data_IF_416765698856
#
_entry.id   IF_416765698856
#
_cell.length_a   1.000
_cell.length_b   1.000
_cell.length_c   1.000
_cell.angle_alpha   90.00
_cell.angle_beta   90.00
_cell.angle_gamma   90.00
#
_symmetry.space_group_name_H-M   'P 1'
#
loop_
_entity.id
_entity.type
_entity.pdbx_description
1 polymer ?
#
# COMPACT_ATOMS: atom_id res chain seq x y z
N UNK A 1 -12.03 12.16 -3.52
CA UNK A 1 -11.87 11.16 -2.53
C UNK A 1 -10.90 9.87 -2.79
N UNK A 2 -10.47 9.54 -4.38
CA UNK A 2 -10.05 9.05 -5.14
C UNK A 2 -8.92 9.31 -5.32
N UNK A 3 -8.80 10.41 -5.85
CA UNK A 3 -7.54 11.22 -5.67
C UNK A 3 -6.28 11.90 -4.23
N UNK A 4 -7.51 11.38 -3.20
CA UNK A 4 -5.99 11.59 -2.22
C UNK A 4 -5.71 10.01 -1.74
N UNK A 5 -6.30 8.70 -2.16
CA UNK A 5 -6.00 7.76 -1.93
C UNK A 5 -4.46 7.69 -3.06
N UNK A 6 -4.60 7.89 -4.13
CA UNK A 6 -3.87 7.86 -5.22
C UNK A 6 -2.15 9.10 -4.49
N UNK A 7 -2.69 9.72 -4.13
CA UNK A 7 -1.63 10.78 -3.65
C UNK A 7 -0.65 10.48 -2.59
N UNK A 8 -1.73 9.97 -2.04
CA UNK A 8 -0.76 8.90 0.18
C UNK A 8 -0.65 7.57 -0.43
N UNK A 9 -1.38 6.59 -1.39
CA UNK A 9 -0.88 5.51 -0.90
C UNK A 9 0.00 4.87 -2.13
N UNK A 10 -0.37 5.74 -3.13
CA UNK A 10 0.44 5.02 -4.71
C UNK A 10 1.02 6.01 -5.38
N UNK A 11 1.29 7.05 -4.91
CA UNK A 11 2.40 7.98 -5.73
C UNK A 11 3.77 7.52 -5.99
N UNK A 12 4.57 6.97 -5.06
CA UNK A 12 5.79 6.04 -5.29
C UNK A 12 5.44 5.04 -5.73
N UNK A 13 4.34 4.34 -6.09
CA UNK A 13 4.62 2.72 -6.11
C UNK A 13 5.35 2.18 -6.91
N UNK A 14 5.43 3.02 -8.13
CA UNK A 14 6.75 2.60 -9.62
C UNK A 14 8.15 3.13 -9.50
N UNK A 15 8.88 3.35 -8.32
CA UNK A 15 9.79 3.64 -8.30
C UNK A 15 10.65 3.18 -7.62
N UNK A 16 10.14 1.81 -7.52
CA UNK A 16 11.03 1.05 -6.65
C UNK A 16 11.05 1.28 -4.97
N UNK A 17 9.89 1.86 -4.44
CA UNK A 17 10.54 2.08 -2.99
C UNK A 17 10.05 1.05 -2.37
N UNK A 18 9.64 -0.46 -2.91
CA UNK A 18 8.67 -1.01 -1.86
C UNK A 18 9.21 -2.46 -2.66
N UNK A 19 9.68 -3.59 -2.12
CA UNK A 19 9.27 -5.05 -2.82
C UNK A 19 8.53 -5.58 -3.15
N UNK A 20 8.29 -6.08 -4.36
CA UNK A 20 7.34 -6.89 -4.85
C UNK A 20 7.37 -8.25 -4.61
N UNK A 21 6.25 -8.80 -4.49
CA UNK A 21 6.60 -10.17 -3.96
C UNK A 21 5.59 -11.13 -4.83
N UNK A 22 5.45 -12.54 -5.43
CA UNK A 22 4.57 -13.25 -5.86
C UNK A 22 3.17 -13.38 -5.64
N UNK A 23 2.19 -13.14 -6.15
CA UNK A 23 0.45 -13.37 -5.34
C UNK A 23 0.47 -14.39 -5.51
N UNK A 24 -0.92 -14.93 -4.70
CA UNK A 24 -1.04 -16.13 -4.31
C UNK A 24 -0.73 -17.37 -5.07
N UNK A 25 -1.31 -17.42 -6.83
CA UNK A 25 -0.36 -18.44 -8.21
C UNK A 25 0.33 -17.91 -8.80
N UNK A 26 1.03 -17.02 -8.29
CA UNK A 26 2.45 -16.92 -8.83
C UNK A 26 2.32 -16.26 -10.56
N UNK A 27 0.76 -15.94 -10.53
CA UNK A 27 0.79 -15.22 -11.96
C UNK A 27 1.10 -13.89 -11.98
N UNK A 28 1.06 -13.52 -10.61
CA UNK A 28 1.36 -11.83 -11.18
C UNK A 28 2.28 -11.35 -9.48
N UNK A 29 2.50 -9.80 -9.98
CA UNK A 29 3.59 -9.49 -8.49
C UNK A 29 2.62 -9.04 -7.60
N UNK A 30 3.04 -8.29 -6.58
CA UNK A 30 1.64 -7.16 -5.61
C UNK A 30 3.21 -6.57 -4.66
N UNK A 31 2.82 -5.39 -4.35
CA UNK A 31 3.63 -4.80 -3.45
C UNK A 31 3.73 -5.42 -2.04
N UNK A 32 4.37 -5.82 -1.30
CA UNK A 32 4.28 -6.01 0.43
C UNK A 32 4.08 -5.35 1.31
N UNK A 33 3.75 -3.83 0.74
CA UNK A 33 3.54 -2.56 1.88
C UNK A 33 3.11 -1.74 0.52
N UNK A 34 2.33 -0.81 0.63
CA UNK A 34 1.90 0.56 -0.05
C UNK A 34 3.24 1.84 1.13
N UNK A 35 3.31 2.07 -0.33
CA UNK A 35 4.52 3.73 0.18
C UNK A 35 3.97 4.72 0.23
N UNK A 36 3.12 4.34 2.15
CA UNK A 36 2.07 5.48 2.03
C UNK A 36 2.85 6.91 2.75
N UNK A 37 2.50 8.35 2.22
CA UNK A 37 3.15 9.24 2.02
C UNK A 37 2.45 9.99 3.68
N UNK A 38 1.40 9.58 4.19
CA UNK A 38 0.94 10.30 5.69
C UNK A 38 0.85 8.83 6.74
N UNK A 39 0.80 9.08 7.83
CA UNK A 39 0.90 7.71 9.30
C UNK A 39 -0.47 7.44 8.94
N UNK A 40 -1.14 7.15 7.96
CA UNK A 40 -2.23 6.14 7.69
C UNK A 40 -2.90 5.80 8.72
N UNK A 41 -2.12 4.72 9.67
CA UNK A 41 -2.63 3.61 10.49
C UNK A 41 -2.91 4.71 12.06
N UNK A 42 -2.46 6.26 12.26
CA UNK A 42 -2.96 6.83 13.63
C UNK A 42 -3.96 7.41 12.58
N UNK A 43 -3.87 7.85 11.33
CA UNK A 43 -5.26 8.95 11.29
C UNK A 43 -6.16 8.45 11.17
N UNK A 44 -6.18 6.84 10.80
CA UNK A 44 -7.68 6.13 10.33
C UNK A 44 -8.33 5.27 11.42
N UNK A 45 -7.31 4.65 12.56
CA UNK A 45 -6.74 3.41 12.78
C UNK A 45 -6.87 2.18 12.42
N UNK A 46 -6.97 1.21 13.09
CA UNK A 46 -7.39 -0.39 12.69
C UNK A 46 -8.65 -0.66 14.10
N UNK A 47 -9.33 -1.83 13.51
CA UNK A 47 -10.34 -2.26 14.66
C UNK A 47 -9.87 -3.53 14.25
N UNK A 48 -9.39 -4.65 15.15
CA UNK A 48 -9.19 -5.77 14.94
C UNK A 48 -9.78 -6.92 15.93
N UNK A 49 -10.39 -8.09 16.57
CA UNK A 49 -10.77 -8.75 17.40
C UNK A 49 -9.78 -9.72 17.74
N UNK A 50 -8.88 -10.07 16.38
CA UNK A 50 -8.64 -11.63 15.97
C UNK A 50 -7.60 -12.44 16.94
#
# INVERSE_FOLDING_TARGET
MQELAEAVLLADLDQDTVDFVPNFDNSQKEPSFLPARLPTLLLNGSSGIA
#
